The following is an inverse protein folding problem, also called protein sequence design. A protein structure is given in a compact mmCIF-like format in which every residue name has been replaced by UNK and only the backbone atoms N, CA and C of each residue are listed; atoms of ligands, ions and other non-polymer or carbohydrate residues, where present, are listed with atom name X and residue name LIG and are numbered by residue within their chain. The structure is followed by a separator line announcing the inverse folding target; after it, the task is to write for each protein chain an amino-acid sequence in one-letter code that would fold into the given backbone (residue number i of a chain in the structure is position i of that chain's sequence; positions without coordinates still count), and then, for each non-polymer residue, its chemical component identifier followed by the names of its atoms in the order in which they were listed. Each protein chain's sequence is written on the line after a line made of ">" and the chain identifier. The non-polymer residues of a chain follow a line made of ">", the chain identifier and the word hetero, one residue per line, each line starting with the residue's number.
data_IF_474030490284
#
_entry.id   IF_474030490284
#
_cell.length_a   1.000
_cell.length_b   1.000
_cell.length_c   1.000
_cell.angle_alpha   90.00
_cell.angle_beta   90.00
_cell.angle_gamma   90.00
#
_symmetry.space_group_name_H-M   'P 1'
#
loop_
_entity.id
_entity.type
_entity.pdbx_description
1 polymer ?
#
# COMPACT_ATOMS: atom_id res chain seq x y z
N UNK A 1 -8.80 18.23 6.30
CA UNK A 1 -9.38 16.80 6.20
C UNK A 1 -9.84 16.41 5.02
N UNK A 2 -10.21 15.75 4.13
CA UNK A 2 -11.29 15.53 2.73
C UNK A 2 -10.87 13.52 3.00
N UNK A 3 -12.02 13.18 3.20
CA UNK A 3 -12.17 11.96 2.71
C UNK A 3 -12.06 11.76 1.02
N UNK A 4 -11.21 10.97 0.70
CA UNK A 4 -10.91 10.00 -0.98
C UNK A 4 -11.59 8.83 -0.88
N UNK A 5 -11.69 8.83 -1.85
CA UNK A 5 -12.25 7.10 -2.22
C UNK A 5 -11.60 6.82 -3.07
N UNK A 6 -11.30 5.13 -2.72
CA UNK A 6 -9.83 4.77 -3.75
C UNK A 6 -11.54 3.65 -4.79
N UNK A 7 -11.38 4.72 -6.46
CA UNK A 7 -12.37 4.41 -7.53
C UNK A 7 -11.35 2.83 -8.30
N UNK A 8 -9.92 2.56 -8.22
CA UNK A 8 -9.69 1.33 -8.71
C UNK A 8 -8.55 0.83 -7.77
N UNK A 9 -8.03 -0.43 -7.61
CA UNK A 9 -7.28 -1.54 -7.15
C UNK A 9 -6.34 -1.59 -8.49
N UNK A 10 -4.94 -1.50 -8.47
CA UNK A 10 -4.03 -2.16 -9.57
C UNK A 10 -3.12 -2.84 -8.65
N UNK A 11 -3.43 -4.33 -8.73
CA UNK A 11 -2.09 -5.20 -8.18
C UNK A 11 -0.59 -5.29 -9.01
N UNK A 12 0.04 -5.50 -8.52
CA UNK A 12 1.48 -5.11 -8.96
C UNK A 12 1.67 -7.15 -8.77
N UNK A 13 2.96 -7.63 -9.67
CA UNK A 13 3.74 -8.77 -9.56
C UNK A 13 4.96 -8.54 -8.26
N UNK A 14 4.86 -9.22 -7.23
CA UNK A 14 5.79 -8.63 -6.08
C UNK A 14 7.69 -10.14 -6.53
N UNK A 15 7.66 -8.89 -6.77
CA UNK A 15 9.43 -9.37 -7.37
C UNK A 15 10.04 -9.28 -6.20
N UNK A 16 10.23 -9.01 -4.80
CA UNK A 16 11.05 -9.18 -3.66
C UNK A 16 11.49 -10.88 -3.70
N UNK A 17 12.59 -11.23 -3.52
CA UNK A 17 13.02 -12.74 -3.30
C UNK A 17 12.91 -13.29 -2.30
N UNK A 18 11.91 -13.01 -1.42
CA UNK A 18 11.27 -13.51 0.07
C UNK A 18 9.85 -13.04 -0.11
N UNK A 19 8.86 -13.70 -0.95
CA UNK A 19 7.67 -12.75 -1.15
C UNK A 19 6.64 -12.97 0.06
N UNK A 20 7.08 -13.88 1.18
CA UNK A 20 6.49 -14.00 2.21
C UNK A 20 6.92 -13.46 3.38
N UNK A 21 7.61 -12.82 3.00
CA UNK A 21 8.18 -11.81 4.19
C UNK A 21 8.60 -10.75 3.94
N UNK A 22 8.06 -10.04 2.83
CA UNK A 22 8.91 -8.84 2.10
C UNK A 22 7.98 -8.54 0.95
N UNK A 23 7.81 -7.07 0.49
CA UNK A 23 7.04 -6.87 -0.98
C UNK A 23 7.99 -6.02 -1.76
N UNK A 24 8.13 -6.06 -3.16
CA UNK A 24 9.13 -5.23 -4.01
C UNK A 24 8.30 -5.14 -5.22
N UNK A 25 7.51 -3.99 -5.53
CA UNK A 25 6.95 -4.11 -6.73
C UNK A 25 7.85 -4.01 -8.19
N UNK A 26 7.17 -4.95 -8.80
CA UNK A 26 8.24 -5.36 -10.12
C UNK A 26 8.45 -4.08 -10.90
N UNK A 27 9.57 -3.35 -11.45
CA UNK A 27 9.61 -1.95 -11.29
C UNK A 27 8.90 -1.79 -12.86
N UNK A 28 8.81 -2.52 -13.54
CA UNK A 28 8.19 -2.35 -14.89
C UNK A 28 6.80 -1.95 -15.15
N UNK A 29 6.30 -2.85 -14.10
CA UNK A 29 5.14 -3.11 -13.93
C UNK A 29 4.47 -1.62 -13.14
N UNK A 30 5.32 -1.24 -12.20
CA UNK A 30 4.90 -0.10 -11.31
C UNK A 30 4.84 1.09 -12.31
N UNK A 31 6.10 1.00 -13.23
CA UNK A 31 6.27 2.14 -13.99
C UNK A 31 4.96 2.03 -15.07
N UNK A 32 4.45 1.31 -15.18
CA UNK A 32 3.11 0.91 -16.51
C UNK A 32 2.03 1.59 -15.94
N UNK A 33 1.56 0.73 -14.75
CA UNK A 33 0.86 1.43 -13.56
C UNK A 33 0.95 2.85 -13.30
N UNK A 34 2.04 3.34 -13.31
CA UNK A 34 1.98 5.25 -13.04
C UNK A 34 1.86 5.92 -13.92
N UNK A 35 1.91 5.66 -15.11
CA UNK A 35 1.79 6.01 -16.60
C UNK A 35 -0.04 5.93 -16.55
N UNK A 36 -0.17 5.14 -16.74
CA UNK A 36 -1.77 4.69 -16.76
C UNK A 36 -2.70 5.58 -15.77
N UNK A 37 -2.14 5.67 -14.71
CA UNK A 37 -2.56 6.75 -13.63
C UNK A 37 -3.03 8.54 -13.89
N UNK A 38 -1.60 8.30 -14.38
CA UNK A 38 -1.64 9.87 -15.12
C UNK A 38 -2.15 10.12 -16.32
N UNK A 39 -2.25 9.29 -17.23
CA UNK A 39 -2.74 8.99 -18.69
C UNK A 39 -4.48 9.42 -17.97
N UNK A 40 -5.16 8.92 -17.16
CA UNK A 40 -6.43 8.19 -16.29
C UNK A 40 -6.83 9.43 -15.60
N UNK A 41 -5.75 10.41 -15.47
CA UNK A 41 -5.91 11.79 -14.22
C UNK A 41 -6.08 10.79 -13.19
N UNK A 42 -5.85 9.97 -12.78
CA UNK A 42 -6.07 9.31 -11.57
C UNK A 42 -4.81 9.71 -10.78
N UNK A 43 -5.09 10.21 -8.99
CA UNK A 43 -4.31 10.24 -8.43
C UNK A 43 -3.85 8.84 -7.29
N UNK A 44 -2.38 8.50 -6.37
CA UNK A 44 -2.76 7.37 -6.06
C UNK A 44 -2.49 8.21 -5.05
N UNK A 45 -3.66 7.24 -4.06
CA UNK A 45 -4.77 7.33 -2.91
C UNK A 45 -3.79 6.57 -1.25
N UNK A 46 -3.38 5.24 -1.90
CA UNK A 46 -2.68 4.61 -1.06
C UNK A 46 -1.91 3.80 -1.51
N UNK A 47 -0.48 3.16 -1.11
CA UNK A 47 -0.30 1.57 -1.22
C UNK A 47 -0.52 0.12 -0.83
N UNK A 48 -0.33 -0.89 -0.72
CA UNK A 48 -1.23 -1.48 -0.02
C UNK A 48 -0.26 -2.86 -0.27
N UNK A 49 -0.26 -4.19 1.20
CA UNK A 49 0.88 -5.18 1.23
C UNK A 49 -0.14 -5.87 1.92
N UNK A 50 0.67 -7.31 2.16
CA UNK A 50 0.09 -7.77 3.07
C UNK A 50 0.89 -9.35 4.15
N UNK A 51 0.92 -9.30 5.08
CA UNK A 51 1.55 -9.66 6.20
C UNK A 51 0.93 -11.53 6.31
N UNK A 52 1.13 -12.20 5.56
CA UNK A 52 0.77 -13.18 5.06
C UNK A 52 0.29 -14.02 6.13
N UNK A 53 1.06 -13.63 7.30
CA UNK A 53 1.68 -14.48 8.93
C UNK A 53 1.47 -13.44 10.09
N UNK A 54 1.42 -12.09 9.69
CA UNK A 54 1.47 -11.44 11.11
C UNK A 54 0.27 -10.46 10.89
N UNK A 55 0.49 -9.23 11.97
CA UNK A 55 -0.58 -8.49 12.21
C UNK A 55 -0.93 -7.33 11.04
N UNK A 56 -1.88 -6.83 10.75
CA UNK A 56 -2.15 -5.11 9.88
C UNK A 56 -1.48 -4.39 10.81
N UNK A 57 0.01 -4.35 11.20
CA UNK A 57 0.53 -3.31 11.74
C UNK A 57 1.48 -3.36 11.28
N UNK A 58 2.46 -1.93 11.27
CA UNK A 58 3.46 -2.03 10.18
C UNK A 58 4.51 -2.21 11.00
N UNK A 59 5.75 -3.17 10.05
CA UNK A 59 7.10 -4.12 10.83
C UNK A 59 8.53 -2.85 10.24
N UNK A 60 9.39 -2.87 11.12
CA UNK A 60 10.38 -2.47 11.04
C UNK A 60 10.91 -1.98 9.20
N UNK A 61 10.54 -3.14 9.11
CA UNK A 61 11.39 -3.50 7.16
C UNK A 61 10.06 -1.89 6.57
N UNK A 62 8.60 -1.93 6.83
CA UNK A 62 7.71 -1.00 6.28
C UNK A 62 8.07 0.35 6.61
N UNK A 63 8.29 0.83 7.42
CA UNK A 63 9.07 1.76 7.95
C UNK A 63 9.83 2.42 7.06
N UNK A 64 10.83 1.58 7.52
CA UNK A 64 12.36 1.79 6.86
C UNK A 64 12.32 2.20 5.40
N UNK A 65 11.54 1.34 4.81
CA UNK A 65 11.01 1.18 2.92
C UNK A 65 10.20 1.96 2.76
N UNK A 66 9.36 2.94 3.68
CA UNK A 66 8.35 3.41 2.99
C UNK A 66 8.94 5.11 2.54
N UNK A 67 8.69 4.60 1.21
CA UNK A 67 9.10 5.97 0.08
C UNK A 67 7.90 6.61 -0.35
N UNK A 68 7.27 6.87 -0.13
CA UNK A 68 5.74 7.47 -0.81
C UNK A 68 4.79 8.24 0.29
N UNK A 69 4.82 9.54 0.31
CA UNK A 69 4.18 9.99 0.93
C UNK A 69 2.43 10.01 1.26
N UNK A 70 2.19 8.76 0.83
CA UNK A 70 0.72 8.19 0.93
C UNK A 70 0.26 7.12 2.03
N UNK A 71 -0.97 6.72 2.62
CA UNK A 71 -1.34 5.83 3.40
C UNK A 71 -0.40 4.29 2.78
N UNK A 72 -0.20 3.58 3.71
CA UNK A 72 0.40 2.22 3.54
C UNK A 72 -1.01 1.21 4.22
N UNK A 73 -1.54 0.64 3.77
CA UNK A 73 -2.38 -0.10 3.72
C UNK A 73 -2.24 -1.62 3.88
N UNK A 74 -2.59 -1.97 4.99
CA UNK A 74 -1.58 -3.62 5.55
C UNK A 74 -2.56 -4.60 5.38
N UNK A 75 -2.62 -5.84 5.06
CA UNK A 75 -3.57 -6.73 5.13
C UNK A 75 -2.57 -7.54 5.75
N UNK A 76 -3.24 -8.39 7.40
CA UNK A 76 -2.79 -8.60 8.54
C UNK A 76 -3.78 -9.93 8.15
N UNK A 77 -3.47 -11.33 9.81
CA UNK A 77 -4.14 -12.04 9.95
C UNK A 77 -5.17 -11.43 10.93
N UNK A 78 -5.39 -10.13 11.33
CA UNK A 78 -6.35 -9.82 12.36
C UNK A 78 -6.82 -8.33 11.86
N UNK A 79 -6.90 -8.63 10.34
CA UNK A 79 -7.62 -7.30 9.55
C UNK A 79 -6.91 -6.85 8.50
N UNK A 80 -7.47 -5.53 8.46
CA UNK A 80 -6.86 -4.24 7.60
C UNK A 80 -6.85 -2.95 8.16
N UNK A 81 -5.86 -2.38 8.22
CA UNK A 81 -5.67 -1.60 9.02
C UNK A 81 -4.66 -0.12 8.16
N UNK A 82 -3.95 1.08 8.16
CA UNK A 82 -3.32 2.24 7.53
C UNK A 82 -2.89 2.43 8.05
N UNK A 83 -1.45 3.11 7.74
CA UNK A 83 -0.66 4.23 8.09
C UNK A 83 -0.15 4.66 7.36
N UNK A 84 0.05 6.36 7.95
CA UNK A 84 1.29 7.12 7.29
C UNK A 84 2.70 6.60 8.10
N UNK A 85 3.53 6.63 7.13
CA UNK A 85 4.88 6.03 7.38
C UNK A 85 5.71 7.27 6.89
N UNK A 86 6.98 7.05 7.62
CA UNK A 86 7.46 6.71 8.84
C UNK A 86 6.73 6.81 10.20
N UNK A 87 5.70 8.11 10.33
CA UNK A 87 5.63 8.30 11.21
C UNK A 87 4.88 7.10 12.53
N UNK A 88 4.52 5.92 11.92
CA UNK A 88 3.44 5.49 12.45
C UNK A 88 1.84 5.96 12.91
N UNK A 89 1.47 6.70 12.10
CA UNK A 89 0.34 7.23 12.38
C UNK A 89 -0.86 6.82 11.72
N UNK A 90 -1.59 6.06 12.65
CA UNK A 90 -2.80 5.28 12.09
C UNK A 90 -4.18 6.30 11.34
N UNK A 91 -4.61 5.72 10.35
CA UNK A 91 -5.56 6.59 9.29
C UNK A 91 -6.76 5.67 9.20
N UNK A 92 -8.08 6.56 9.31
CA UNK A 92 -8.91 5.72 9.16
C UNK A 92 -9.24 4.83 7.70
N UNK A 93 -9.50 4.04 7.63
CA UNK A 93 -10.05 3.30 6.47
C UNK A 93 -11.84 2.80 6.75
N UNK A 94 -12.53 2.89 5.72
CA UNK A 94 -13.89 2.88 6.10
C UNK A 94 -14.16 1.94 4.20
N UNK A 95 -14.70 1.03 4.38
CA UNK A 95 -15.32 -0.20 2.66
C UNK A 95 -16.75 0.67 3.03
N UNK A 96 -17.30 0.92 1.54
CA UNK A 96 -18.20 1.18 0.88
C UNK A 96 -19.00 0.57 0.75
N UNK A 97 -20.22 0.59 0.98
CA UNK A 97 -21.53 -0.77 0.40
C UNK A 97 -21.37 -0.86 -1.25
#
# INVERSE_FOLDING_TARGET
>A
HGRREVERVIPLPNAHPEPLVGYLAEPLALLRALKEMEREGLALLAIYHSHPRGPAFPSPTDIREARWRVPYVIFGTDGVRAFLLPEGLEVPVALLP
#
